data_IF_627235054145
#
_entry.id   IF_627235054145
#
_cell.length_a   1.000
_cell.length_b   1.000
_cell.length_c   1.000
_cell.angle_alpha   90.00
_cell.angle_beta   90.00
_cell.angle_gamma   90.00
#
_symmetry.space_group_name_H-M   'P 1'
#
loop_
_entity.id
_entity.type
_entity.pdbx_description
1 polymer ?
#
# COMPACT_ATOMS: atom_id res chain seq x y z
N UNK A 1 3.15 -3.01 25.11
CA UNK A 1 2.41 -3.74 23.85
C UNK A 1 1.33 -4.09 24.42
N UNK A 2 -0.04 -3.93 25.08
CA UNK A 2 -1.31 -4.28 25.50
C UNK A 2 -1.74 -5.50 24.72
N UNK A 3 -1.83 -6.65 25.71
CA UNK A 3 -2.45 -7.22 24.89
C UNK A 3 -4.07 -7.57 23.78
N UNK A 4 -4.85 -6.12 24.34
CA UNK A 4 -5.88 -5.76 23.34
C UNK A 4 -5.53 -4.99 22.12
N UNK A 5 -4.21 -4.64 21.66
CA UNK A 5 -4.00 -4.07 20.57
C UNK A 5 -3.17 -5.00 19.70
N UNK A 6 -2.46 -6.47 20.70
CA UNK A 6 -2.54 -7.69 19.63
C UNK A 6 -3.73 -8.32 18.52
N UNK A 7 -4.70 -8.28 19.95
CA UNK A 7 -6.07 -8.87 19.14
C UNK A 7 -7.02 -7.96 17.83
N UNK A 8 -6.68 -7.06 18.52
CA UNK A 8 -7.03 -5.82 17.30
C UNK A 8 -6.87 -6.07 16.04
N UNK A 9 -5.19 -6.45 15.57
CA UNK A 9 -4.69 -6.61 14.46
C UNK A 9 -4.45 -7.72 13.88
N UNK A 10 -5.12 -8.84 14.29
CA UNK A 10 -5.73 -9.89 13.73
C UNK A 10 -6.78 -10.16 13.24
N UNK A 11 -7.81 -9.26 13.70
CA UNK A 11 -8.83 -10.02 13.48
C UNK A 11 -9.68 -9.36 12.78
N UNK A 12 -10.40 -10.03 11.80
CA UNK A 12 -11.12 -9.72 10.60
C UNK A 12 -12.38 -8.33 11.06
N UNK A 13 -11.94 -7.55 10.10
CA UNK A 13 -12.60 -6.36 10.02
C UNK A 13 -13.98 -6.40 10.41
N UNK A 14 -14.86 -6.17 11.04
CA UNK A 14 -16.30 -6.56 11.34
C UNK A 14 -16.92 -5.45 10.07
N UNK A 15 -17.87 -6.16 9.03
CA UNK A 15 -18.60 -5.41 8.16
C UNK A 15 -17.72 -5.44 6.54
N UNK A 16 -16.23 -5.58 6.79
CA UNK A 16 -15.27 -5.41 5.91
C UNK A 16 -15.99 -7.03 4.93
N UNK A 17 -16.05 -6.50 3.76
CA UNK A 17 -16.61 -7.28 2.72
C UNK A 17 -15.03 -8.29 1.97
N UNK A 18 -15.05 -9.37 1.81
CA UNK A 18 -13.70 -9.90 0.98
C UNK A 18 -13.25 -9.70 0.19
N UNK A 19 -12.17 -9.28 -0.50
CA UNK A 19 -12.20 -8.59 -1.80
C UNK A 19 -11.79 -10.13 -2.46
N UNK A 20 -13.21 -9.09 -3.96
CA UNK A 20 -13.15 -10.81 -4.71
C UNK A 20 -12.42 -10.41 -6.21
N UNK A 21 -11.52 -11.31 -6.74
CA UNK A 21 -11.43 -11.59 -8.30
C UNK A 21 -12.20 -10.99 -9.20
N UNK A 22 -12.09 -10.41 -10.24
CA UNK A 22 -12.82 -10.09 -11.21
C UNK A 22 -13.80 -11.19 -11.94
N UNK A 23 -13.03 -12.57 -11.97
CA UNK A 23 -13.99 -14.12 -12.05
C UNK A 23 -14.99 -14.35 -11.46
N UNK A 24 -14.70 -13.78 -9.54
CA UNK A 24 -15.56 -13.88 -9.16
C UNK A 24 -16.90 -12.81 -9.00
N UNK A 25 -16.65 -12.02 -10.08
CA UNK A 25 -17.94 -10.79 -10.09
C UNK A 25 -16.79 -9.82 -9.37
N UNK A 26 -15.94 -9.62 -8.74
CA UNK A 26 -15.37 -8.16 -7.89
C UNK A 26 -15.00 -7.38 -8.84
N UNK A 27 -15.33 -5.91 -8.74
CA UNK A 27 -15.34 -4.74 -9.34
C UNK A 27 -14.13 -4.07 -8.51
N UNK A 28 -13.78 -3.10 -9.23
CA UNK A 28 -12.28 -2.31 -8.62
C UNK A 28 -12.87 -1.41 -8.18
N UNK A 29 -14.14 -0.66 -8.24
CA UNK A 29 -14.84 -0.01 -7.04
C UNK A 29 -14.70 -0.44 -5.52
N UNK A 30 -15.06 -2.17 -5.59
CA UNK A 30 -15.25 -3.02 -4.52
C UNK A 30 -13.77 -3.20 -3.67
N UNK A 31 -12.67 -3.27 -4.67
CA UNK A 31 -11.59 -2.83 -4.42
C UNK A 31 -11.21 -1.96 -3.54
N UNK A 32 -11.35 -0.73 -4.49
CA UNK A 32 -11.20 0.44 -3.48
C UNK A 32 -11.50 0.68 -2.18
N UNK A 33 -12.71 0.23 -2.21
CA UNK A 33 -13.92 0.42 -0.76
C UNK A 33 -12.59 -0.30 -0.30
N UNK A 34 -12.79 -1.92 -0.04
CA UNK A 34 -11.82 -2.89 0.95
C UNK A 34 -10.74 -2.19 1.01
N UNK A 35 -9.66 -1.55 0.37
CA UNK A 35 -8.37 -1.23 0.85
C UNK A 35 -8.67 0.53 1.62
N UNK A 36 -9.43 1.05 1.46
CA UNK A 36 -10.11 2.26 2.39
C UNK A 36 -10.94 2.18 3.40
N UNK A 37 -11.41 0.72 3.86
CA UNK A 37 -11.62 0.18 4.94
C UNK A 37 -10.44 -0.07 6.13
N UNK A 38 -9.81 -0.62 5.33
CA UNK A 38 -8.49 -1.44 5.52
C UNK A 38 -7.53 -0.71 6.15
N UNK A 39 -7.07 1.15 4.99
CA UNK A 39 -6.36 2.18 5.86
C UNK A 39 -6.92 2.64 6.55
N UNK A 40 -8.09 2.57 7.19
CA UNK A 40 -9.16 3.79 7.91
C UNK A 40 -8.82 2.88 9.45
N UNK A 41 -9.18 1.55 9.25
CA UNK A 41 -8.55 0.67 10.50
C UNK A 41 -7.17 0.96 11.16
N UNK A 42 -6.95 0.55 9.99
CA UNK A 42 -4.76 0.44 10.18
C UNK A 42 -4.31 2.45 11.07
N UNK A 43 -5.08 3.34 10.53
CA UNK A 43 -4.42 4.82 10.68
C UNK A 43 -5.34 4.94 11.99
N UNK A 44 -6.24 4.25 12.72
CA UNK A 44 -6.61 5.18 13.30
C UNK A 44 -6.29 3.89 14.44
N UNK A 45 -6.60 2.50 14.55
CA UNK A 45 -6.28 1.55 15.54
C UNK A 45 -4.89 1.26 15.21
N UNK A 46 -4.06 1.38 15.22
CA UNK A 46 -2.58 0.75 15.46
C UNK A 46 -1.24 1.98 15.46
N UNK A 47 -0.72 1.59 16.86
CA UNK A 47 0.57 2.50 16.87
C UNK A 47 1.29 2.84 15.50
N UNK A 48 1.99 3.82 15.70
CA UNK A 48 2.04 4.54 14.33
C UNK A 48 1.56 3.81 13.13
N UNK A 49 0.03 4.14 12.74
CA UNK A 49 -0.95 3.59 12.08
C UNK A 49 -0.63 4.92 10.58
N UNK A 50 0.01 6.28 11.05
CA UNK A 50 -0.02 6.48 10.09
C UNK A 50 1.14 6.61 8.89
N UNK A 51 2.37 5.55 9.51
CA UNK A 51 3.25 5.15 8.44
C UNK A 51 2.49 3.82 7.81
N UNK A 52 1.95 3.60 8.39
CA UNK A 52 1.37 2.24 7.79
C UNK A 52 -0.09 2.38 6.40
N UNK A 53 -0.47 3.87 6.61
CA UNK A 53 -1.51 4.51 5.88
C UNK A 53 -0.32 4.89 4.53
N UNK A 54 0.28 5.00 5.04
CA UNK A 54 1.51 5.49 3.65
C UNK A 54 2.14 4.36 2.55
N UNK A 55 1.84 3.47 3.38
CA UNK A 55 2.55 1.87 3.14
C UNK A 55 1.41 1.61 1.72
N UNK A 56 -0.04 1.16 2.44
CA UNK A 56 -0.96 0.83 1.89
C UNK A 56 -1.31 2.07 0.73
N UNK A 57 -1.54 3.62 0.45
CA UNK A 57 -1.55 4.39 -0.58
C UNK A 57 -0.65 4.47 -1.44
N UNK A 58 0.39 4.21 -1.09
CA UNK A 58 1.99 4.84 -1.86
C UNK A 58 2.30 3.18 -2.48
N UNK A 59 2.30 2.12 -1.33
CA UNK A 59 2.83 0.73 -1.59
C UNK A 59 4.18 1.01 -2.18
N UNK A 60 4.40 1.60 -0.84
CA UNK A 60 6.50 1.87 -0.89
C UNK A 60 6.53 1.94 0.63
N UNK A 61 7.66 1.49 0.98
CA UNK A 61 7.99 1.71 2.80
C UNK A 61 8.20 3.24 2.78
N UNK A 62 7.53 3.66 3.80
CA UNK A 62 7.61 4.90 5.06
C UNK A 62 9.52 5.28 4.91
N UNK A 63 9.69 6.43 4.67
CA UNK A 63 11.06 6.87 4.71
C UNK A 63 11.08 7.25 6.33
N UNK A 64 11.99 7.07 7.31
CA UNK A 64 11.98 7.84 8.32
C UNK A 64 13.52 8.04 8.56
N UNK A 65 13.59 9.48 9.03
CA UNK A 65 14.98 9.90 9.37
C UNK A 65 15.56 9.39 9.76
N UNK A 66 16.77 9.46 10.15
CA UNK A 66 17.75 9.13 11.22
C UNK A 66 18.12 10.23 12.09
N UNK A 67 18.07 9.98 13.60
CA UNK A 67 18.55 10.97 14.10
C UNK A 67 19.68 11.66 13.66
N UNK A 68 19.90 12.96 13.92
CA UNK A 68 21.21 13.43 13.36
C UNK A 68 22.17 13.57 14.71
N UNK A 69 23.34 13.27 13.68
CA UNK A 69 24.45 12.95 14.86
C UNK A 69 24.85 13.93 15.60
N UNK A 70 25.36 13.71 17.39
CA UNK A 70 25.62 14.55 17.97
C UNK A 70 27.31 15.12 17.73
N UNK A 71 27.25 16.89 17.40
CA UNK A 71 28.86 17.07 17.31
C UNK A 71 29.57 16.58 19.07
N UNK A 72 30.25 15.94 18.59
CA UNK A 72 31.33 15.24 19.23
C UNK A 72 32.40 16.39 20.40
N UNK A 73 32.23 17.60 19.96
CA UNK A 73 32.35 18.58 21.03
C UNK A 73 31.56 19.72 21.45
N UNK A 74 30.30 18.93 21.83
CA UNK A 74 29.26 19.67 22.05
C UNK A 74 29.10 18.62 24.07
N UNK A 75 29.36 19.54 24.98
CA UNK A 75 29.84 18.52 26.12
C UNK A 75 28.38 18.76 27.04
N UNK A 76 27.87 19.45 26.46
CA UNK A 76 26.25 19.35 27.45
C UNK A 76 25.66 18.00 27.47
N UNK A 77 25.38 17.73 28.93
CA UNK A 77 24.60 16.53 29.34
C UNK A 77 23.60 16.49 28.73
N UNK A 78 22.55 17.76 28.75
CA UNK A 78 21.19 17.64 28.53
C UNK A 78 21.21 17.22 26.65
N UNK A 79 21.84 17.69 26.12
CA UNK A 79 21.89 17.57 24.54
C UNK A 79 22.26 15.72 24.32
N UNK A 80 22.83 15.26 25.12
CA UNK A 80 23.50 14.10 24.83
C UNK A 80 22.27 12.83 25.32
N UNK A 81 21.34 13.36 26.35
CA UNK A 81 20.23 12.93 27.37
C UNK A 81 18.89 13.03 26.06
N UNK A 82 19.02 13.94 25.33
CA UNK A 82 18.18 14.27 24.23
C UNK A 82 18.14 13.49 23.02
N UNK A 83 19.36 13.18 22.57
CA UNK A 83 19.97 12.44 21.53
C UNK A 83 19.39 10.94 21.80
N UNK A 84 19.82 10.25 23.09
CA UNK A 84 19.87 9.30 23.44
C UNK A 84 18.32 8.81 23.24
N UNK A 85 17.55 9.84 23.57
CA UNK A 85 15.60 9.70 23.65
C UNK A 85 15.76 9.51 22.61
N UNK A 86 16.32 9.97 21.67
CA UNK A 86 16.06 10.70 19.86
C UNK A 86 16.63 9.51 18.97
N UNK A 87 17.33 8.28 19.64
CA UNK A 87 17.90 7.05 19.11
C UNK A 87 16.84 5.82 19.45
N UNK A 88 16.50 5.94 21.00
CA UNK A 88 15.57 5.20 21.33
C UNK A 88 14.28 5.28 20.47
N UNK A 89 13.95 6.26 20.07
CA UNK A 89 12.14 6.96 19.83
C UNK A 89 12.53 6.33 18.59
N UNK A 90 13.46 6.19 17.59
CA UNK A 90 13.76 6.23 16.22
C UNK A 90 14.03 4.36 16.38
N UNK A 91 14.55 4.10 17.11
CA UNK A 91 14.91 2.06 17.27
C UNK A 91 13.37 1.77 17.03
N UNK A 92 12.30 2.03 18.40
CA UNK A 92 11.29 1.54 18.40
C UNK A 92 10.25 1.79 17.36
N UNK A 93 10.03 2.88 16.48
CA UNK A 93 9.28 3.45 15.81
C UNK A 93 9.77 2.52 14.28
N UNK A 94 11.06 1.96 13.96
CA UNK A 94 11.25 0.93 13.18
C UNK A 94 10.64 -0.06 13.39
N UNK A 95 10.87 -0.39 14.87
CA UNK A 95 10.38 -2.15 15.45
C UNK A 95 8.56 -2.04 15.23
N UNK A 96 8.35 -0.60 15.42
CA UNK A 96 6.41 -0.57 15.18
C UNK A 96 6.57 -0.86 13.95
N UNK A 97 7.31 -0.41 12.89
CA UNK A 97 6.81 -0.36 11.63
C UNK A 97 7.19 -1.63 11.10
N UNK A 98 8.19 -2.60 11.35
CA UNK A 98 8.16 -3.78 11.20
C UNK A 98 6.91 -4.63 11.47
N UNK A 99 6.80 -4.65 12.48
CA UNK A 99 5.67 -5.34 13.14
C UNK A 99 4.25 -5.09 12.65
N UNK A 100 4.18 -4.16 12.35
CA UNK A 100 2.94 -3.64 11.41
C UNK A 100 2.99 -3.80 10.18
N UNK A 101 4.05 -4.01 9.82
CA UNK A 101 3.92 -4.41 8.02
C UNK A 101 3.81 -6.00 7.72
N UNK A 102 3.81 -6.93 8.96
CA UNK A 102 4.03 -8.28 9.35
C UNK A 102 2.23 -8.85 9.58
N UNK A 103 1.46 -7.32 10.87
CA UNK A 103 0.36 -7.24 10.85
C UNK A 103 -0.37 -7.12 9.68
N UNK A 104 -0.32 -6.77 8.79
CA UNK A 104 -0.89 -5.91 7.28
C UNK A 104 -1.37 -6.79 6.72
N UNK A 105 0.33 -7.54 6.41
CA UNK A 105 0.22 -8.93 5.22
C UNK A 105 -0.95 -10.05 5.77
N UNK A 106 -1.02 -10.26 7.22
CA UNK A 106 -1.86 -11.15 7.59
C UNK A 106 -3.35 -10.39 7.79
N UNK A 107 -3.48 -9.28 8.19
CA UNK A 107 -4.57 -8.41 7.74
C UNK A 107 -5.54 -8.74 6.34
N UNK A 108 -4.50 -8.28 5.10
CA UNK A 108 -4.87 -8.52 3.97
C UNK A 108 -5.18 -10.07 3.17
N UNK A 109 -4.39 -11.12 4.13
CA UNK A 109 -4.86 -12.21 3.62
C UNK A 109 -5.89 -12.83 3.94
N UNK A 110 -6.42 -12.53 5.49
CA UNK A 110 -7.69 -12.91 6.08
C UNK A 110 -8.31 -12.15 5.20
N UNK A 111 -8.47 -11.42 5.15
CA UNK A 111 -9.54 -10.53 4.20
C UNK A 111 -9.92 -10.38 2.62
N UNK A 112 -9.20 -11.19 1.95
CA UNK A 112 -9.63 -12.00 0.65
C UNK A 112 -10.21 -13.42 0.82
N UNK A 113 -11.13 -13.43 -0.55
CA UNK A 113 -11.47 -14.79 -1.01
C UNK A 113 -10.81 -16.02 -0.90
N UNK A 114 -10.81 -17.11 -0.48
CA UNK A 114 -10.20 -18.16 -0.79
C UNK A 114 -9.74 -18.74 -2.34
N UNK A 115 -10.39 -18.19 -3.12
CA UNK A 115 -9.95 -18.28 -4.40
C UNK A 115 -8.57 -17.18 -4.89
N UNK A 116 -9.04 -15.90 -4.65
CA UNK A 116 -7.76 -14.72 -4.14
C UNK A 116 -6.65 -15.02 -3.83
N UNK A 117 -6.81 -15.96 -2.35
CA UNK A 117 -5.86 -16.26 -2.03
C UNK A 117 -5.08 -17.66 -2.89
N UNK A 118 -5.60 -18.74 -3.22
CA UNK A 118 -5.37 -19.30 -4.11
C UNK A 118 -4.18 -18.59 -5.28
N UNK A 119 -5.36 -17.41 -5.92
CA UNK A 119 -4.08 -16.74 -7.47
C UNK A 119 -3.02 -16.05 -6.57
N UNK A 120 -3.31 -15.68 -5.25
CA UNK A 120 -1.75 -15.06 -4.63
C UNK A 120 -0.64 -16.02 -4.52
N UNK A 121 -1.24 -17.16 -3.88
CA UNK A 121 -0.32 -18.58 -3.47
C UNK A 121 0.42 -19.41 -4.92
N UNK A 122 -0.07 -18.66 -6.11
CA UNK A 122 -0.06 -18.94 -7.29
C UNK A 122 1.14 -18.16 -7.99
N UNK A 123 1.28 -16.77 -7.52
CA UNK A 123 1.66 -15.74 -8.06
C UNK A 123 3.63 -16.55 -7.84
N UNK A 124 3.97 -15.90 -8.92
CA UNK A 124 5.76 -15.82 -8.30
C UNK A 124 5.87 -14.99 -7.78
N UNK A 125 7.20 -15.40 -6.77
CA UNK A 125 7.55 -14.51 -5.41
C UNK A 125 6.63 -14.65 -4.52
N UNK A 126 5.45 -15.83 -4.16
CA UNK A 126 4.79 -15.48 -2.70
C UNK A 126 5.65 -16.01 -2.10
N UNK A 127 6.09 -17.36 -1.92
CA UNK A 127 7.06 -18.10 -1.33
C UNK A 127 7.91 -17.07 -0.56
N UNK A 128 8.84 -16.23 -0.86
CA UNK A 128 9.81 -14.74 -0.25
C UNK A 128 8.72 -14.17 0.31
N UNK A 129 7.31 -13.55 -0.02
CA UNK A 129 7.10 -12.45 0.60
C UNK A 129 6.04 -12.88 1.63
N UNK A 130 5.67 -14.26 1.62
CA UNK A 130 5.17 -14.92 2.71
C UNK A 130 6.21 -15.12 4.15
N UNK A 131 7.54 -15.37 3.73
CA UNK A 131 8.69 -15.53 4.67
C UNK A 131 8.95 -14.41 4.74
N UNK A 132 8.86 -13.72 4.29
CA UNK A 132 9.36 -11.75 4.91
C UNK A 132 8.44 -11.11 5.07
N UNK A 133 6.43 -11.80 4.71
CA UNK A 133 5.33 -11.30 5.25
C UNK A 133 5.45 -9.55 4.94
N UNK A 134 5.91 -9.73 3.66
CA UNK A 134 6.11 -8.46 2.47
C UNK A 134 4.77 -7.60 2.20
N UNK A 135 4.04 -6.74 2.85
CA UNK A 135 2.63 -6.24 2.29
C UNK A 135 2.54 -5.57 1.35
N UNK A 136 3.36 -4.97 1.13
CA UNK A 136 3.78 -4.09 -0.47
C UNK A 136 3.69 -5.03 -1.28
N UNK A 137 4.37 -5.92 -1.33
CA UNK A 137 4.22 -7.36 -2.70
C UNK A 137 3.07 -7.94 -2.76
N UNK A 138 2.25 -7.91 -1.65
CA UNK A 138 0.80 -8.64 -1.38
C UNK A 138 -0.29 -7.32 -1.78
N UNK A 139 -0.16 -6.24 -1.92
CA UNK A 139 -1.46 -5.24 -2.12
C UNK A 139 -0.42 -4.88 -3.78
N UNK A 140 0.98 -4.81 -4.00
CA UNK A 140 0.61 -4.94 -5.81
C UNK A 140 0.27 -6.33 -6.50
N UNK A 141 0.34 -7.44 -5.69
CA UNK A 141 -0.64 -8.70 -6.10
C UNK A 141 -1.35 -8.82 -6.43
N UNK A 142 -2.30 -8.16 -5.29
CA UNK A 142 -3.38 -8.04 -5.08
C UNK A 142 -4.13 -7.21 -6.01
N UNK A 143 -3.63 -6.07 -6.34
CA UNK A 143 -4.08 -5.04 -7.22
C UNK A 143 -4.20 -5.64 -8.60
N UNK A 144 -3.27 -6.37 -9.18
CA UNK A 144 -2.81 -6.87 -10.55
C UNK A 144 -4.13 -7.79 -10.53
N UNK A 145 -4.33 -8.96 -9.49
CA UNK A 145 -5.45 -9.99 -9.65
C UNK A 145 -6.53 -9.16 -9.83
N UNK A 146 -6.62 -8.32 -9.03
CA UNK A 146 -8.09 -7.49 -8.53
C UNK A 146 -9.00 -6.42 -10.05
N UNK A 147 -7.50 -6.09 -10.99
CA UNK A 147 -7.42 -5.48 -12.12
C UNK A 147 -7.54 -6.38 -13.09
N UNK A 148 -7.30 -7.93 -12.91
CA UNK A 148 -7.77 -8.95 -14.17
C UNK A 148 -6.38 -8.62 -15.30
N UNK A 149 -5.37 -8.10 -14.71
CA UNK A 149 -4.23 -8.34 -15.32
C UNK A 149 -3.53 -9.28 -15.02
N UNK A 150 -3.73 -10.51 -14.52
CA UNK A 150 -3.20 -11.72 -14.75
C UNK A 150 -2.82 -12.31 -16.02
N UNK A 151 -1.44 -12.71 -15.83
CA UNK A 151 -1.48 -13.59 -16.90
C UNK A 151 -2.34 -14.42 -17.81
N UNK A 152 -2.30 -14.40 -18.31
CA UNK A 152 -3.55 -15.27 -19.50
C UNK A 152 -4.91 -14.95 -19.59
N UNK A 153 -5.54 -13.54 -18.92
CA UNK A 153 -6.61 -13.77 -19.23
C UNK A 153 -7.53 -11.87 -19.96
N UNK A 154 -6.34 -11.30 -20.04
CA UNK A 154 -6.29 -10.55 -21.39
C UNK A 154 -4.48 -10.61 -21.74
N UNK A 155 -4.55 -10.38 -22.68
CA UNK A 155 -3.39 -10.10 -23.38
C UNK A 155 -2.55 -8.71 -22.87
N UNK A 156 -1.60 -8.93 -22.38
CA UNK A 156 -0.75 -7.31 -21.83
C UNK A 156 -1.23 -5.80 -22.47
N UNK A 157 -1.14 -5.91 -23.72
CA UNK A 157 -1.45 -4.82 -24.62
C UNK A 157 -2.98 -4.74 -24.37
N UNK A 158 -4.02 -5.43 -24.77
CA UNK A 158 -5.42 -4.77 -24.66
C UNK A 158 -5.53 -4.34 -22.94
N UNK A 159 -4.60 -4.66 -22.11
CA UNK A 159 -5.06 -4.02 -20.42
C UNK A 159 -3.79 -3.03 -20.96
N UNK A 160 -3.19 -2.64 -21.88
CA UNK A 160 -2.52 -1.43 -21.84
C UNK A 160 -3.63 -0.18 -22.41
N UNK A 161 -4.12 -0.79 -23.83
CA UNK A 161 -5.20 -0.36 -24.67
C UNK A 161 -6.23 0.23 -23.60
N UNK A 162 -7.04 -0.49 -22.96
CA UNK A 162 -8.01 -0.31 -22.13
C UNK A 162 -7.89 0.64 -20.97
N UNK A 163 -6.50 0.60 -20.37
CA UNK A 163 -6.26 1.92 -19.15
C UNK A 163 -5.73 3.11 -20.07
N UNK A 164 -5.40 2.82 -21.06
CA UNK A 164 -5.00 4.66 -22.22
C UNK A 164 -6.47 4.61 -22.56
N UNK A 165 -7.77 4.24 -22.98
CA UNK A 165 -8.69 4.37 -22.87
C UNK A 165 -9.39 4.97 -21.96
N UNK A 166 -9.14 4.40 -21.00
CA UNK A 166 -10.17 5.03 -19.08
C UNK A 166 -9.39 6.14 -19.04
N UNK A 167 -7.85 6.50 -19.12
CA UNK A 167 -7.58 7.73 -18.84
C UNK A 167 -7.67 9.18 -19.89
N UNK A 168 -7.95 8.28 -21.15
CA UNK A 168 -8.54 9.66 -21.68
C UNK A 168 -10.07 9.97 -21.58
N UNK A 169 -10.35 9.29 -21.42
CA UNK A 169 -11.99 9.12 -21.07
C UNK A 169 -12.84 9.71 -19.38
N UNK A 170 -11.52 9.81 -19.09
CA UNK A 170 -12.16 10.24 -17.38
C UNK A 170 -11.94 11.87 -17.35
N UNK A 171 -13.57 11.70 -17.03
CA UNK A 171 -13.92 13.30 -16.70
C UNK A 171 -14.06 13.37 -15.02
N UNK A 172 -13.94 14.63 -14.69
CA UNK A 172 -14.08 15.42 -13.91
C UNK A 172 -15.82 15.68 -13.52
N UNK A 173 -16.11 14.73 -11.83
CA UNK A 173 -17.40 14.85 -11.84
C UNK A 173 -17.45 16.21 -11.34
N UNK A 174 -18.75 16.78 -11.03
CA UNK A 174 -19.37 18.52 -10.99
C UNK A 174 -18.74 18.40 -8.97
N UNK A 175 -19.01 17.58 -8.41
CA UNK A 175 -19.10 16.97 -7.14
C UNK A 175 -16.96 16.90 -6.36
N UNK A 176 -16.54 16.51 -7.59
CA UNK A 176 -15.14 16.52 -7.36
C UNK A 176 -14.45 17.32 -7.10
N UNK A 177 -13.47 17.53 -6.23
CA UNK A 177 -12.51 18.80 -6.23
C UNK A 177 -11.32 18.54 -7.14
N UNK A 178 -10.56 19.56 -7.50
CA UNK A 178 -9.51 19.31 -8.65
C UNK A 178 -8.42 18.40 -7.95
N UNK A 179 -8.12 18.84 -6.44
CA UNK A 179 -6.88 18.32 -6.17
C UNK A 179 -7.20 16.35 -6.00
N UNK A 180 -8.99 15.73 -6.00
CA UNK A 180 -9.41 14.47 -5.72
C UNK A 180 -9.33 14.37 -7.32
N UNK A 181 -9.18 15.15 -8.47
CA UNK A 181 -9.44 14.72 -9.64
C UNK A 181 -7.88 14.42 -10.21
N UNK A 182 -7.02 14.95 -9.95
CA UNK A 182 -5.67 14.78 -10.18
C UNK A 182 -5.03 13.68 -9.35
N UNK A 183 -5.81 13.34 -8.19
CA UNK A 183 -5.25 12.20 -7.46
C UNK A 183 -5.63 11.11 -8.32
N UNK A 184 -6.80 11.14 -8.84
CA UNK A 184 -7.61 9.98 -9.47
C UNK A 184 -6.78 9.70 -10.89
N UNK A 185 -6.58 10.69 -11.51
CA UNK A 185 -5.99 10.13 -12.75
C UNK A 185 -4.17 10.24 -13.02
N UNK A 186 -3.64 10.61 -11.62
CA UNK A 186 -2.28 10.26 -11.44
C UNK A 186 -2.05 8.66 -10.81
N UNK A 187 -3.38 7.98 -9.75
CA UNK A 187 -3.24 6.95 -9.87
C UNK A 187 -3.53 5.58 -11.03
N UNK A 188 -4.29 6.24 -12.07
CA UNK A 188 -4.73 5.61 -13.53
C UNK A 188 -3.12 5.54 -14.12
N UNK A 189 -2.89 6.86 -14.28
CA UNK A 189 -1.54 6.62 -14.79
C UNK A 189 -0.25 5.86 -14.27
N UNK A 190 -0.46 6.21 -13.12
CA UNK A 190 0.87 4.90 -12.50
C UNK A 190 0.48 3.63 -12.69
N UNK A 191 -0.92 3.02 -12.88
CA UNK A 191 -1.25 1.67 -13.22
C UNK A 191 -0.94 1.65 -14.51
N UNK A 192 -0.96 2.27 -15.30
CA UNK A 192 -0.34 2.64 -16.91
C UNK A 192 0.65 1.97 -17.37
N UNK A 193 1.64 2.39 -16.35
CA UNK A 193 3.07 2.66 -16.60
C UNK A 193 3.75 1.54 -16.13
N UNK A 194 3.22 0.80 -14.92
CA UNK A 194 3.18 -0.61 -14.18
C UNK A 194 3.11 -1.77 -15.42
N UNK A 195 2.40 -1.29 -16.20
CA UNK A 195 2.29 -2.16 -16.98
C UNK A 195 2.98 -2.06 -18.34
N UNK A 196 3.60 -0.96 -18.24
CA UNK A 196 4.37 -0.72 -19.78
C UNK A 196 4.27 0.06 -20.43
N UNK A 197 3.45 0.66 -20.04
CA UNK A 197 2.59 2.04 -21.18
C UNK A 197 4.07 2.31 -20.82
N UNK A 198 4.18 3.65 -21.78
CA UNK A 198 4.93 5.06 -21.66
C UNK A 198 3.84 6.22 -21.33
N UNK A 199 3.66 7.12 -20.75
CA UNK A 199 2.69 7.84 -20.28
C UNK A 199 3.48 9.20 -20.32
N UNK A 200 3.55 9.88 -21.60
CA UNK A 200 4.79 10.80 -21.85
C UNK A 200 4.14 12.53 -20.94
N UNK A 201 3.37 12.45 -19.97
CA UNK A 201 3.16 13.79 -19.89
C UNK A 201 3.98 14.05 -19.03
N UNK A 202 4.56 15.60 -19.52
CA UNK A 202 5.38 16.51 -18.83
C UNK A 202 7.29 16.26 -18.76
N UNK A 203 7.20 15.31 -19.52
CA UNK A 203 8.38 14.97 -19.97
C UNK A 203 8.77 16.15 -21.09
N UNK A 204 9.76 16.96 -21.03
CA UNK A 204 9.84 18.27 -21.35
C UNK A 204 10.81 17.36 -22.49
N UNK A 205 11.09 17.53 -23.42
CA UNK A 205 11.99 16.66 -24.57
C UNK A 205 13.32 17.93 -24.69
N UNK A 206 14.14 17.94 -23.35
CA UNK A 206 14.95 18.78 -23.02
C UNK A 206 16.31 17.73 -22.43
N UNK A 207 16.97 16.91 -23.71
CA UNK A 207 18.17 16.32 -23.67
C UNK A 207 18.44 15.79 -24.81
#
# INVERSE_FOLDING_TARGET
MNSLQRGIRSAKIEGLKAAKSPEEGGTKKEYDDFLQMIFNQVTIAWDEGHDMGKVIKEQTDPKIEDPIDLDPADTREWKKTQHQQLVIDYCQRLKTLKDNKRALFTLLMANVTDITKSKVKSTNGYTKAEDELNPIWLLLTLEDIMLGFEKGVKPKTLAIDDQMERIITMKQKNTDTNEAFINLVTKEIKVYERHGGDFLWGKSQDD
#
